data_IF_123918694021
#
_entry.id   IF_123918694021
#
_cell.length_a   1.000
_cell.length_b   1.000
_cell.length_c   1.000
_cell.angle_alpha   90.00
_cell.angle_beta   90.00
_cell.angle_gamma   90.00
#
_symmetry.space_group_name_H-M   'P 1'
#
loop_
_entity.id
_entity.type
_entity.pdbx_description
1 polymer ?
#
# COMPACT_ATOMS: atom_id res chain seq x y z
N UNK A 1 5.24 -10.99 -14.24
CA UNK A 1 4.74 -10.54 -12.90
C UNK A 1 3.29 -10.78 -12.33
N UNK A 2 2.74 -11.24 -11.52
CA UNK A 2 1.56 -11.50 -11.13
C UNK A 2 0.73 -10.57 -9.79
N UNK A 3 0.32 -9.53 -9.78
CA UNK A 3 0.04 -9.10 -8.53
C UNK A 3 -1.33 -9.33 -8.05
N UNK A 4 -1.69 -10.02 -7.35
CA UNK A 4 -3.19 -10.97 -6.96
C UNK A 4 -3.43 -9.84 -5.33
N UNK A 5 -4.82 -9.67 -5.74
CA UNK A 5 -5.50 -8.78 -4.60
C UNK A 5 -6.20 -9.33 -3.86
N UNK A 6 -5.44 -9.83 -2.54
CA UNK A 6 -5.80 -11.13 -1.36
C UNK A 6 -7.17 -10.57 -1.03
N UNK A 7 -7.30 -8.81 -0.62
CA UNK A 7 -8.28 -8.24 0.09
C UNK A 7 -8.34 -6.62 0.00
N UNK A 8 -9.42 -6.23 -0.12
CA UNK A 8 -9.71 -4.71 -0.81
C UNK A 8 -11.27 -4.77 -0.35
N UNK A 9 -11.81 -3.58 -0.12
CA UNK A 9 -13.10 -3.12 -0.03
C UNK A 9 -14.28 -3.41 -0.42
N UNK A 10 -14.01 -4.10 -1.77
CA UNK A 10 -14.98 -4.68 -2.79
C UNK A 10 -14.84 -6.11 -3.01
N UNK A 11 -15.36 -6.99 -3.59
CA UNK A 11 -15.75 -8.46 -4.11
C UNK A 11 -16.69 -8.69 -4.97
N UNK A 12 -16.38 -8.97 -6.29
CA UNK A 12 -17.57 -9.58 -6.89
C UNK A 12 -17.35 -10.59 -7.09
N UNK A 13 -15.99 -11.47 -7.13
CA UNK A 13 -15.83 -13.19 -7.29
C UNK A 13 -16.27 -14.00 -6.21
N UNK A 14 -17.31 -14.76 -6.73
CA UNK A 14 -17.88 -15.75 -5.72
C UNK A 14 -16.72 -16.64 -4.96
N UNK A 15 -17.26 -16.50 -3.18
CA UNK A 15 -16.04 -17.57 -2.62
C UNK A 15 -15.10 -16.61 -1.88
N UNK A 16 -15.00 -15.27 -2.13
CA UNK A 16 -14.05 -14.55 -1.40
C UNK A 16 -14.57 -13.80 -0.78
N UNK A 17 -14.34 -12.89 0.30
CA UNK A 17 -15.05 -12.08 1.31
C UNK A 17 -14.12 -10.27 0.86
N UNK A 18 -14.69 -9.56 0.82
CA UNK A 18 -14.45 -8.22 1.12
C UNK A 18 -14.21 -7.44 3.06
N UNK A 19 -13.23 -6.61 2.96
CA UNK A 19 -13.32 -6.02 4.63
C UNK A 19 -12.71 -4.75 4.12
N UNK A 20 -12.82 -4.02 5.33
CA UNK A 20 -11.91 -2.42 4.83
C UNK A 20 -10.64 -2.69 5.41
N UNK A 21 -9.83 -2.57 4.17
CA UNK A 21 -8.14 -2.96 4.75
C UNK A 21 -7.29 -3.34 3.06
N UNK A 22 -6.32 -3.11 3.43
CA UNK A 22 -5.61 -3.87 2.13
C UNK A 22 -4.52 -5.46 2.23
N UNK A 23 -4.15 -5.65 1.18
CA UNK A 23 -3.02 -6.78 0.55
C UNK A 23 -3.13 -7.05 -0.34
N UNK A 24 -1.92 -6.87 -0.96
CA UNK A 24 -1.68 -7.64 -1.89
C UNK A 24 -0.27 -8.47 -2.08
N UNK A 25 -0.96 -9.73 -2.74
CA UNK A 25 0.37 -11.10 -3.28
C UNK A 25 0.97 -11.05 -4.27
N UNK A 26 2.11 -11.22 -4.30
CA UNK A 26 3.00 -10.84 -5.40
C UNK A 26 3.85 -11.83 -5.66
N UNK A 27 4.44 -12.48 -6.83
CA UNK A 27 5.31 -13.56 -7.14
C UNK A 27 6.48 -12.53 -8.05
N UNK A 28 7.38 -12.41 -7.84
CA UNK A 28 8.85 -11.81 -7.76
C UNK A 28 9.70 -12.45 -8.49
N UNK A 29 11.42 -12.43 -9.15
CA UNK A 29 12.09 -13.43 -9.75
C UNK A 29 11.77 -14.82 -8.85
N UNK A 30 12.56 -14.38 -7.93
CA UNK A 30 13.02 -15.26 -6.53
C UNK A 30 12.28 -15.59 -5.56
N UNK A 31 11.21 -14.40 -4.60
CA UNK A 31 10.69 -14.24 -3.96
C UNK A 31 9.02 -14.27 -4.10
N UNK A 32 7.76 -14.67 -3.44
CA UNK A 32 7.23 -14.27 -2.57
C UNK A 32 6.83 -13.24 -1.82
N UNK A 33 6.30 -12.39 -2.44
CA UNK A 33 6.12 -10.93 -1.42
C UNK A 33 4.70 -10.87 -1.09
N UNK A 34 4.26 -10.38 0.39
CA UNK A 34 3.06 -9.87 0.93
C UNK A 34 3.18 -8.44 0.76
N UNK A 35 2.36 -7.83 0.61
CA UNK A 35 2.14 -6.08 0.97
C UNK A 35 1.06 -5.78 1.20
N UNK A 36 0.87 -5.86 3.09
CA UNK A 36 0.15 -5.28 3.88
C UNK A 36 -0.87 -6.88 4.00
N UNK A 37 -1.64 -6.93 5.28
CA UNK A 37 -1.94 -7.88 6.01
C UNK A 37 -3.89 -7.53 6.12
N UNK A 38 -4.83 -6.48 5.41
CA UNK A 38 -5.59 -6.13 5.56
C UNK A 38 -5.97 -5.81 7.15
N UNK A 39 -7.34 -5.63 7.63
CA UNK A 39 -8.08 -5.68 8.94
C UNK A 39 -7.92 -6.73 10.13
N UNK A 40 -7.80 -7.91 9.19
CA UNK A 40 -8.34 -9.03 9.90
C UNK A 40 -7.56 -10.67 9.25
N UNK A 41 -7.65 -11.54 9.50
CA UNK A 41 -7.13 -12.97 8.50
C UNK A 41 -8.08 -13.35 7.67
N UNK A 42 -8.84 -12.77 6.99
CA UNK A 42 -9.96 -12.73 6.08
C UNK A 42 -8.70 -12.83 4.93
N UNK A 43 -7.76 -11.93 4.83
CA UNK A 43 -7.22 -12.05 3.48
C UNK A 43 -5.83 -13.55 3.20
N UNK A 44 -6.39 -14.34 4.11
CA UNK A 44 -5.94 -16.13 4.35
C UNK A 44 -7.08 -16.70 4.13
N UNK A 45 -7.70 -16.89 3.96
CA UNK A 45 -9.30 -17.41 3.86
C UNK A 45 -9.29 -17.33 1.82
N UNK A 46 -8.96 -15.83 1.66
CA UNK A 46 -8.79 -15.14 0.26
C UNK A 46 -7.80 -16.52 -0.53
N UNK A 47 -6.73 -16.06 0.23
CA UNK A 47 -5.25 -16.64 -0.56
C UNK A 47 -5.76 -18.02 -0.52
N UNK A 48 -6.01 -18.69 0.19
CA UNK A 48 -6.71 -20.22 0.27
C UNK A 48 -7.51 -20.68 -0.80
N UNK A 49 -8.62 -19.96 -1.36
CA UNK A 49 -9.54 -19.83 -1.86
C UNK A 49 -8.81 -19.35 -3.44
N UNK A 50 -8.05 -18.72 -3.39
CA UNK A 50 -7.34 -18.80 -4.83
C UNK A 50 -6.18 -19.03 -4.76
N UNK A 51 -6.08 -20.57 -4.02
CA UNK A 51 -5.14 -21.54 -4.20
C UNK A 51 -3.60 -20.48 -4.03
N UNK A 52 -3.43 -19.75 -3.13
CA UNK A 52 -1.80 -19.07 -2.91
C UNK A 52 -1.87 -19.48 -1.24
N UNK A 53 -0.55 -20.42 -1.66
CA UNK A 53 0.29 -20.58 -0.28
C UNK A 53 1.01 -19.37 1.00
N UNK A 54 0.64 -18.88 2.06
CA UNK A 54 0.97 -17.89 2.19
C UNK A 54 2.17 -18.52 3.28
N UNK A 55 2.54 -19.47 3.47
CA UNK A 55 3.39 -20.30 4.10
C UNK A 55 4.83 -20.09 3.77
N UNK A 56 4.66 -20.03 1.97
CA UNK A 56 5.91 -20.18 1.19
C UNK A 56 6.54 -18.47 0.95
N UNK A 57 5.30 -17.63 1.55
CA UNK A 57 5.82 -16.19 1.63
C UNK A 57 7.58 -16.01 2.12
N UNK A 58 8.29 -15.03 1.40
CA UNK A 58 9.66 -14.82 1.45
C UNK A 58 9.95 -13.66 2.01
N UNK A 59 8.98 -12.39 2.22
CA UNK A 59 9.12 -11.23 2.37
C UNK A 59 7.51 -10.75 2.33
N UNK A 60 7.15 -9.97 3.83
CA UNK A 60 6.16 -8.97 4.04
C UNK A 60 6.35 -7.51 4.36
N UNK A 61 6.28 -6.77 3.72
CA UNK A 61 6.27 -5.08 3.44
C UNK A 61 5.14 -4.51 4.12
N UNK A 62 4.96 -3.86 5.26
CA UNK A 62 4.21 -3.18 5.60
C UNK A 62 4.19 -1.61 5.72
N UNK A 63 3.55 -1.46 5.00
CA UNK A 63 3.30 -0.02 4.59
C UNK A 63 3.52 1.06 5.20
N UNK A 64 2.29 1.18 6.40
CA UNK A 64 2.79 2.17 7.54
C UNK A 64 1.65 1.36 8.43
N UNK A 65 1.37 1.98 9.56
CA UNK A 65 1.22 0.96 11.01
C UNK A 65 -0.52 1.38 10.76
N UNK A 66 -1.15 1.46 10.54
CA UNK A 66 -2.57 1.52 10.44
C UNK A 66 -3.02 0.12 10.62
N UNK A 67 -4.53 -0.17 11.68
CA UNK A 67 -5.24 -1.46 11.75
C UNK A 67 -5.28 -2.16 11.04
N UNK A 68 -5.77 -1.90 9.48
CA UNK A 68 -6.71 -2.17 8.31
C UNK A 68 -5.85 -2.18 6.93
N UNK A 69 -4.23 -2.16 7.65
CA UNK A 69 -3.05 -2.84 6.67
C UNK A 69 -2.03 -4.29 7.59
N UNK A 70 -2.48 -3.98 8.93
CA UNK A 70 -1.45 -4.30 10.27
C UNK A 70 -2.56 -5.71 10.70
N UNK A 71 -3.98 -5.46 10.64
CA UNK A 71 -4.53 -6.09 11.45
C UNK A 71 -4.25 -7.65 11.12
N UNK A 72 -3.96 -8.14 10.04
CA UNK A 72 -3.78 -9.72 9.89
C UNK A 72 -2.16 -10.40 10.29
N UNK A 73 -1.56 -8.93 10.75
CA UNK A 73 0.04 -9.62 11.03
C UNK A 73 0.08 -10.63 11.92
N UNK A 74 -0.49 -10.90 12.87
CA UNK A 74 -0.54 -11.91 13.75
C UNK A 74 -0.93 -13.33 13.34
N UNK A 75 -1.96 -13.26 12.30
CA UNK A 75 -2.48 -14.43 12.16
C UNK A 75 -1.82 -14.66 11.11
N UNK A 76 -1.04 -14.02 10.31
CA UNK A 76 0.11 -14.24 9.33
C UNK A 76 1.26 -15.00 9.88
N UNK A 77 1.82 -14.59 10.82
CA UNK A 77 3.13 -14.99 11.77
C UNK A 77 2.75 -16.29 12.47
N UNK A 78 1.60 -16.78 12.30
CA UNK A 78 0.89 -18.49 12.74
C UNK A 78 1.22 -19.38 11.78
N UNK A 79 1.19 -18.93 10.54
CA UNK A 79 0.97 -19.58 9.40
C UNK A 79 2.40 -19.87 8.59
N UNK A 80 2.98 -18.64 8.62
CA UNK A 80 4.50 -17.89 7.83
C UNK A 80 5.43 -18.27 9.18
N UNK A 81 6.25 -18.64 8.74
CA UNK A 81 7.82 -18.65 9.74
C UNK A 81 9.06 -18.49 9.41
N UNK A 82 9.39 -17.67 8.00
CA UNK A 82 10.62 -17.51 7.05
C UNK A 82 10.42 -15.84 6.94
N UNK A 83 8.70 -15.23 6.60
CA UNK A 83 8.91 -13.95 5.58
C UNK A 83 9.91 -13.01 6.61
N UNK A 84 10.76 -12.57 5.57
CA UNK A 84 11.50 -11.68 6.35
C UNK A 84 10.51 -10.14 6.24
N UNK A 85 9.86 -9.12 7.67
CA UNK A 85 9.27 -8.42 7.88
C UNK A 85 9.81 -6.97 7.54
N UNK A 86 10.04 -6.15 6.63
CA UNK A 86 9.93 -4.76 5.88
C UNK A 86 9.18 -3.91 6.66
N UNK A 87 9.25 -3.24 7.31
CA UNK A 87 8.62 -2.19 7.41
C UNK A 87 9.39 -0.46 7.97
N UNK A 88 8.61 0.39 8.51
CA UNK A 88 9.52 1.62 9.22
C UNK A 88 9.64 1.89 10.15
N UNK A 89 10.59 2.70 11.41
CA UNK A 89 10.24 3.34 12.46
C UNK A 89 8.63 3.72 12.51
N UNK A 90 8.22 3.64 14.09
CA UNK A 90 6.91 4.40 13.65
C UNK A 90 6.16 3.79 13.19
N UNK A 91 6.01 2.35 12.88
CA UNK A 91 4.27 2.12 12.14
C UNK A 91 4.56 1.38 13.11
N UNK A 92 4.64 0.67 14.19
CA UNK A 92 3.98 0.53 15.51
C UNK A 92 3.86 1.25 16.69
N UNK A 93 4.15 2.30 16.31
CA UNK A 93 3.49 3.33 17.38
C UNK A 93 1.96 3.06 17.13
N UNK A 94 1.59 3.66 18.82
CA UNK A 94 0.28 4.08 18.56
C UNK A 94 -0.21 5.27 18.12
N UNK A 95 -1.49 4.98 16.85
CA UNK A 95 -1.76 6.01 15.91
C UNK A 95 -3.69 5.86 15.93
N UNK A 96 -3.93 7.97 16.05
CA UNK A 96 -5.08 7.70 16.29
C UNK A 96 -5.96 8.28 15.54
N UNK A 97 -7.47 8.67 14.98
CA UNK A 97 -8.03 9.50 14.28
C UNK A 97 -9.59 9.78 15.11
N UNK A 98 -8.97 11.49 15.12
CA UNK A 98 -9.57 12.30 15.79
C UNK A 98 -9.32 12.62 17.32
N UNK A 99 -10.23 12.43 18.22
CA UNK A 99 -9.61 12.74 19.56
C UNK A 99 -9.46 11.51 19.98
N UNK A 100 -9.79 10.43 19.65
CA UNK A 100 -10.01 8.64 21.05
C UNK A 100 -9.85 7.93 20.23
N UNK A 101 -10.51 8.64 18.97
CA UNK A 101 -10.32 6.57 18.32
C UNK A 101 -8.81 5.92 17.49
N UNK A 102 -8.65 4.94 18.41
CA UNK A 102 -7.65 3.89 18.30
C UNK A 102 -7.59 3.62 16.84
N UNK A 103 -6.50 3.52 15.85
CA UNK A 103 -6.34 3.04 14.25
C UNK A 103 -4.85 2.48 14.10
N UNK A 104 -4.15 2.63 15.53
CA UNK A 104 -2.66 1.87 15.46
C UNK A 104 -3.11 -0.16 15.15
N UNK A 105 -1.54 -0.21 15.05
CA UNK A 105 -1.31 -1.82 14.84
C UNK A 105 -1.72 -2.32 16.47
N UNK A 106 -1.95 -3.09 16.51
CA UNK A 106 -2.74 -3.80 17.78
C UNK A 106 -1.39 -5.13 18.09
N UNK A 107 0.07 -5.29 17.04
CA UNK A 107 0.38 -6.52 17.38
C UNK A 107 1.87 -6.28 18.41
N UNK A 108 1.98 -7.47 18.85
CA UNK A 108 2.90 -7.33 20.35
C UNK A 108 4.40 -7.67 19.18
N UNK A 109 5.20 -6.20 19.50
CA UNK A 109 5.90 -6.07 18.65
C UNK A 109 7.29 -7.49 18.92
N UNK A 110 7.24 -8.17 20.10
CA UNK A 110 8.32 -9.07 20.17
C UNK A 110 8.03 -10.14 19.99
N UNK A 111 6.81 -10.49 18.96
CA UNK A 111 6.40 -11.66 17.77
C UNK A 111 7.46 -11.39 16.69
N UNK A 112 7.77 -9.74 16.23
CA UNK A 112 8.23 -9.33 14.84
C UNK A 112 10.00 -10.01 15.23
N UNK A 113 10.64 -9.72 16.33
CA UNK A 113 11.78 -9.35 16.42
C UNK A 113 13.03 -9.78 15.53
N UNK A 114 13.25 -11.24 15.37
CA UNK A 114 13.52 -12.55 14.56
C UNK A 114 14.01 -12.42 13.57
N UNK A 115 12.52 -11.15 12.79
CA UNK A 115 12.43 -10.97 11.23
C UNK A 115 12.09 -9.88 11.27
N UNK A 116 12.18 -8.93 11.69
CA UNK A 116 12.10 -7.46 11.69
C UNK A 116 13.46 -6.63 10.87
N UNK A 117 13.15 -6.36 9.55
CA UNK A 117 14.07 -5.33 8.90
C UNK A 117 13.54 -3.85 8.97
N UNK A 118 13.66 -3.36 9.56
CA UNK A 118 13.62 -1.47 9.83
C UNK A 118 14.45 -0.93 8.53
N UNK A 119 13.41 -0.31 7.59
CA UNK A 119 13.71 0.17 6.20
C UNK A 119 14.08 2.03 6.04
N UNK A 120 15.00 2.22 6.52
CA UNK A 120 15.71 3.67 6.66
C UNK A 120 15.89 4.13 4.93
N UNK A 121 16.89 3.26 4.02
CA UNK A 121 17.07 3.68 2.80
C UNK A 121 16.29 2.85 1.80
N UNK A 122 16.00 3.08 0.08
CA UNK A 122 15.77 2.15 -0.56
C UNK A 122 16.48 0.66 -0.68
N UNK A 123 15.61 -0.23 -0.29
CA UNK A 123 15.96 -1.57 -0.28
C UNK A 123 15.26 -2.60 -1.76
N UNK A 124 16.51 -2.90 -2.37
CA UNK A 124 16.00 -4.01 -3.20
C UNK A 124 15.65 -5.25 -2.21
N UNK A 125 15.01 -5.83 -2.51
CA UNK A 125 13.90 -6.86 -1.73
C UNK A 125 13.76 -8.07 -2.42
N UNK A 126 13.80 -8.07 -3.92
CA UNK A 126 14.22 -8.80 -5.00
C UNK A 126 13.90 -8.34 -6.52
N UNK A 127 15.15 -8.73 -7.45
CA UNK A 127 15.22 -8.36 -8.36
C UNK A 127 14.63 -7.12 -9.14
N UNK A 128 14.67 -6.10 -9.06
CA UNK A 128 14.16 -4.80 -9.47
C UNK A 128 12.64 -4.89 -8.75
N UNK A 129 12.83 -5.07 -7.43
CA UNK A 129 11.95 -4.71 -6.83
C UNK A 129 12.25 -3.79 -4.96
N UNK A 130 11.51 -2.54 -5.05
CA UNK A 130 12.52 -1.72 -4.28
C UNK A 130 11.14 -1.56 -3.25
N UNK A 131 11.90 -1.39 -1.96
CA UNK A 131 10.85 -1.19 -0.72
C UNK A 131 11.08 0.69 -0.90
N UNK A 132 10.36 1.52 -1.08
CA UNK A 132 10.71 2.88 -1.12
C UNK A 132 10.07 3.68 0.11
N UNK A 133 11.47 4.10 1.45
CA UNK A 133 10.78 4.33 2.27
C UNK A 133 10.61 6.29 2.36
N UNK A 134 10.71 6.85 1.56
CA UNK A 134 11.21 7.83 1.34
C UNK A 134 9.89 8.28 0.29
N UNK A 135 8.72 9.60 0.85
CA UNK A 135 8.15 10.44 0.14
C UNK A 135 8.03 11.83 0.08
N UNK A 136 9.05 12.73 -0.37
CA UNK A 136 9.16 13.72 0.07
C UNK A 136 8.24 14.59 -0.49
N UNK A 137 7.44 15.51 0.20
CA UNK A 137 5.93 16.31 -0.05
C UNK A 137 6.30 17.56 -1.33
N UNK A 138 6.61 16.76 -2.49
CA UNK A 138 6.85 18.42 -3.22
C UNK A 138 5.27 18.65 -3.54
N UNK A 139 4.46 17.80 -3.74
CA UNK A 139 3.16 18.54 -3.40
C UNK A 139 2.66 18.30 -2.22
N UNK A 140 2.03 19.70 -1.61
CA UNK A 140 1.69 18.81 -0.43
C UNK A 140 0.11 19.31 -0.05
N UNK A 141 -0.49 19.56 -1.31
CA UNK A 141 -1.57 19.85 -1.46
C UNK A 141 -2.59 18.38 -1.68
N UNK A 142 -1.62 17.24 -1.91
CA UNK A 142 -1.43 15.98 -2.27
C UNK A 142 -1.40 15.39 -1.31
N UNK A 143 -2.03 15.47 0.04
CA UNK A 143 -2.04 14.86 1.23
C UNK A 143 -2.75 14.24 1.93
N UNK A 144 -2.99 13.31 2.88
CA UNK A 144 -4.33 12.95 3.85
C UNK A 144 -3.81 12.72 5.07
N UNK A 145 -3.63 13.77 5.89
CA UNK A 145 -2.68 13.74 7.12
C UNK A 145 -3.90 14.11 8.28
N UNK A 146 -4.68 15.22 7.63
CA UNK A 146 -5.13 16.07 8.72
C UNK A 146 -6.27 15.29 9.21
N UNK A 147 -6.61 15.70 10.85
CA UNK A 147 -6.93 14.31 11.83
C UNK A 147 -6.65 13.49 12.19
N UNK A 148 -5.36 12.81 11.58
CA UNK A 148 -4.43 11.64 12.16
C UNK A 148 -3.80 12.06 12.92
N UNK A 149 -3.38 11.31 14.20
CA UNK A 149 -2.46 11.77 15.28
C UNK A 149 -1.76 10.23 15.50
N UNK A 150 -0.59 10.49 16.48
CA UNK A 150 0.53 9.82 16.28
C UNK A 150 1.32 9.71 18.13
N UNK A 151 1.23 8.74 18.98
CA UNK A 151 1.52 9.05 20.41
C UNK A 151 3.38 8.32 20.04
N UNK A 152 4.11 9.56 20.30
CA UNK A 152 5.27 9.61 20.34
C UNK A 152 6.21 9.92 21.69
N UNK A 153 6.92 9.33 22.77
CA UNK A 153 7.57 9.92 23.98
C UNK A 153 6.28 9.72 24.59
N UNK A 154 5.73 9.53 24.81
CA UNK A 154 4.31 9.72 25.51
C UNK A 154 3.45 10.82 24.99
N UNK A 155 3.60 12.13 24.07
CA UNK A 155 2.84 12.61 23.39
C UNK A 155 2.20 12.49 21.99
N UNK A 156 0.72 13.08 22.20
CA UNK A 156 0.21 13.00 21.29
C UNK A 156 0.72 14.67 20.13
N UNK A 157 0.44 13.70 19.36
CA UNK A 157 0.78 14.67 18.01
C UNK A 157 0.88 14.43 16.52
N UNK A 158 0.34 15.52 15.44
CA UNK A 158 -0.49 15.37 14.44
C UNK A 158 0.68 14.52 13.65
N UNK A 159 0.34 13.14 12.74
CA UNK A 159 0.67 12.11 12.11
C UNK A 159 1.06 13.03 11.24
N UNK A 160 2.44 13.29 10.30
CA UNK A 160 3.13 13.15 9.12
C UNK A 160 3.29 11.89 8.24
N UNK A 161 2.97 10.84 9.10
CA UNK A 161 2.94 9.70 8.22
C UNK A 161 4.39 9.08 8.09
N UNK A 162 5.14 9.56 8.75
CA UNK A 162 6.85 9.42 8.55
C UNK A 162 7.51 7.82 8.34
N UNK A 163 6.22 6.75 8.51
CA UNK A 163 6.17 6.28 8.79
C UNK A 163 5.68 4.80 7.05
N UNK A 164 5.14 5.92 6.36
CA UNK A 164 4.79 5.57 5.18
C UNK A 164 5.92 5.07 4.43
N UNK A 165 5.71 4.03 3.71
CA UNK A 165 6.72 3.27 2.74
C UNK A 165 6.00 2.76 1.04
N UNK A 166 6.43 2.56 0.43
CA UNK A 166 5.80 1.91 -0.99
C UNK A 166 6.65 1.19 -1.73
N UNK A 167 5.92 0.57 -2.99
CA UNK A 167 6.78 -0.34 -3.48
C UNK A 167 7.13 0.44 -5.02
N UNK A 168 8.34 0.07 -5.14
CA UNK A 168 8.38 0.34 -6.78
C UNK A 168 8.73 -1.06 -7.76
N UNK A 169 8.62 -1.27 -9.12
CA UNK A 169 8.91 -2.59 -9.59
C UNK A 169 9.48 -2.47 -10.92
N UNK A 170 10.47 -2.19 -11.04
CA UNK A 170 11.33 -1.99 -12.33
C UNK A 170 11.53 -3.25 -13.00
N UNK A 171 10.69 -3.67 -14.19
CA UNK A 171 10.72 -4.54 -15.17
C UNK A 171 10.60 -3.90 -16.76
N UNK A 172 11.45 -4.91 -17.49
CA UNK A 172 11.22 -4.34 -19.25
C UNK A 172 11.88 -2.95 -19.57
N UNK A 173 12.53 -2.22 -18.43
CA UNK A 173 12.36 -0.79 -18.52
C UNK A 173 11.89 -0.24 -18.16
N UNK A 174 10.66 -0.89 -17.39
CA UNK A 174 9.38 -0.24 -17.02
C UNK A 174 9.30 -0.02 -15.76
N UNK A 175 8.69 1.01 -15.48
CA UNK A 175 8.23 1.39 -13.59
C UNK A 175 6.64 1.17 -13.52
N UNK A 176 6.64 0.68 -12.30
CA UNK A 176 5.28 0.01 -11.98
C UNK A 176 5.36 1.00 -10.49
N UNK A 177 4.42 1.60 -9.39
CA UNK A 177 4.17 2.15 -8.18
C UNK A 177 3.01 1.35 -7.90
N UNK A 178 3.21 0.48 -6.65
CA UNK A 178 2.30 -0.04 -5.59
C UNK A 178 2.68 0.87 -4.46
N UNK A 179 1.24 1.45 -4.14
CA UNK A 179 1.12 2.09 -3.32
C UNK A 179 -0.21 1.63 -2.21
N UNK A 180 -0.37 1.89 -1.00
CA UNK A 180 -1.02 1.04 -0.36
C UNK A 180 -2.10 2.59 0.24
N UNK A 181 -2.19 3.10 1.31
CA UNK A 181 -2.83 4.62 1.01
C UNK A 181 -2.27 5.87 0.68
N UNK A 182 -1.39 5.88 0.15
CA UNK A 182 -0.92 7.38 -0.41
C UNK A 182 -0.86 8.80 0.92
N UNK A 183 -0.85 8.47 2.26
CA UNK A 183 -1.58 9.64 2.95
C UNK A 183 -0.50 11.03 2.86
N UNK A 184 0.67 10.17 2.57
CA UNK A 184 1.69 11.55 2.11
C UNK A 184 1.85 11.92 0.37
N UNK A 185 0.44 11.48 -0.40
CA UNK A 185 0.11 11.83 -1.51
C UNK A 185 0.74 11.00 -2.41
N UNK A 186 -0.31 10.09 -3.62
CA UNK A 186 -0.27 9.47 -4.38
C UNK A 186 0.70 10.27 -5.63
N UNK A 187 0.89 11.47 -5.80
CA UNK A 187 1.58 12.52 -6.79
C UNK A 187 3.10 12.41 -5.92
N UNK A 188 3.32 12.69 -5.03
CA UNK A 188 4.66 12.57 -4.35
C UNK A 188 5.56 11.42 -4.52
N UNK A 189 4.63 10.24 -4.21
CA UNK A 189 5.63 8.51 -4.55
C UNK A 189 5.42 8.60 -5.86
N UNK A 190 4.67 9.36 -6.96
CA UNK A 190 5.00 9.23 -8.42
C UNK A 190 6.07 10.21 -8.68
N UNK A 191 6.13 11.10 -8.19
CA UNK A 191 7.63 12.00 -8.57
C UNK A 191 8.64 11.39 -8.12
N UNK A 192 8.37 10.63 -7.04
CA UNK A 192 9.77 9.83 -6.43
C UNK A 192 10.26 8.59 -6.79
N UNK A 193 8.94 8.09 -7.68
CA UNK A 193 9.78 7.11 -8.26
C UNK A 193 10.31 7.26 -9.76
N UNK A 194 10.05 8.28 -10.05
CA UNK A 194 10.35 8.49 -12.19
C UNK A 194 11.59 9.41 -11.39
N UNK A 195 12.17 10.30 -10.72
CA UNK A 195 12.89 11.13 -10.27
C UNK A 195 14.30 9.80 -9.83
N UNK A 196 13.47 8.67 -9.15
CA UNK A 196 14.80 8.23 -9.02
C UNK A 196 15.30 6.81 -10.05
N UNK A 197 14.25 6.50 -10.68
CA UNK A 197 14.79 5.30 -11.66
C UNK A 197 14.60 5.95 -13.36
N UNK A 198 14.06 6.94 -13.56
CA UNK A 198 14.30 7.99 -14.81
C UNK A 198 13.13 6.94 -15.86
N UNK A 199 12.54 6.11 -15.64
CA UNK A 199 11.86 4.97 -16.71
C UNK A 199 9.99 5.76 -17.15
N UNK A 200 9.79 5.16 -17.73
CA UNK A 200 8.01 5.38 -18.21
C UNK A 200 7.33 4.47 -17.18
N UNK A 201 5.97 5.02 -16.72
CA UNK A 201 5.65 4.62 -15.96
C UNK A 201 4.66 3.55 -16.61
N UNK A 202 4.06 2.19 -16.68
CA UNK A 202 3.00 1.58 -16.66
C UNK A 202 2.30 1.07 -15.67
N UNK A 203 2.48 1.62 -14.69
CA UNK A 203 1.42 0.80 -13.63
C UNK A 203 1.40 1.51 -12.65
N UNK A 204 0.21 2.10 -12.05
CA UNK A 204 -0.03 2.86 -10.35
C UNK A 204 -0.91 1.95 -10.08
N UNK A 205 -0.74 0.98 -8.99
CA UNK A 205 -1.62 0.85 -8.44
C UNK A 205 -1.92 0.73 -6.83
N UNK A 206 -3.12 0.69 -6.40
CA UNK A 206 -3.26 0.66 -5.00
C UNK A 206 -4.66 2.03 -4.47
N UNK A 207 -4.50 2.18 -3.28
CA UNK A 207 -5.39 3.14 -2.58
C UNK A 207 -4.44 4.50 -3.03
N UNK A 208 -5.62 5.57 -3.31
CA UNK A 208 -4.99 7.29 -3.54
C UNK A 208 -5.10 8.23 -2.60
N UNK A 209 -6.11 7.44 -1.41
CA UNK A 209 -6.70 8.06 -0.22
C UNK A 209 -7.72 9.32 -0.69
N UNK A 210 -8.22 9.46 -1.76
CA UNK A 210 -9.30 10.48 -2.52
C UNK A 210 -10.64 10.12 -2.18
N UNK A 211 -11.10 9.46 -1.15
CA UNK A 211 -12.72 9.29 -0.82
C UNK A 211 -13.23 10.34 -0.61
N UNK A 212 -12.63 11.50 0.42
CA UNK A 212 -12.92 12.69 0.77
C UNK A 212 -11.95 13.44 0.57
N UNK A 213 -11.13 13.42 -0.05
CA UNK A 213 -10.54 14.50 -0.83
C UNK A 213 -11.02 15.87 -0.92
N UNK A 214 -10.25 17.37 -0.74
CA UNK A 214 -10.68 18.36 -1.21
C UNK A 214 -10.36 18.33 -2.51
N UNK A 215 -11.86 19.07 -3.49
CA UNK A 215 -10.89 19.84 -4.90
C UNK A 215 -9.88 19.92 -5.27
N UNK A 216 -8.92 20.83 -4.83
CA UNK A 216 -7.44 20.61 -4.86
C UNK A 216 -6.48 19.47 -4.85
N UNK A 217 -6.50 19.00 -3.54
CA UNK A 217 -5.78 17.61 -3.38
C UNK A 217 -6.34 16.85 -4.89
N UNK A 218 -7.69 16.55 -5.42
CA UNK A 218 -8.04 16.07 -6.87
C UNK A 218 -7.56 16.32 -8.06
N UNK A 219 -6.98 17.97 -8.13
CA UNK A 219 -6.68 18.74 -8.89
C UNK A 219 -5.21 18.21 -9.52
N UNK A 220 -4.80 18.56 -8.24
CA UNK A 220 -3.07 17.82 -8.06
C UNK A 220 -3.09 16.34 -8.26
N UNK A 221 -3.39 15.30 -8.10
CA UNK A 221 -3.67 14.27 -8.51
C UNK A 221 -3.65 14.03 -9.83
N UNK A 222 -4.69 14.56 -10.68
CA UNK A 222 -5.12 14.63 -12.12
C UNK A 222 -3.64 15.26 -12.91
N UNK A 223 -3.11 16.56 -12.21
CA UNK A 223 -2.32 17.12 -13.14
C UNK A 223 -1.17 16.61 -13.03
N UNK A 224 -1.00 15.90 -12.27
CA UNK A 224 0.09 14.83 -11.87
C UNK A 224 0.23 13.55 -12.85
N UNK A 225 -0.85 12.87 -13.26
CA UNK A 225 -1.54 11.82 -14.05
C UNK A 225 -1.25 12.36 -15.04
N UNK A 226 -1.81 13.73 -15.62
CA UNK A 226 -1.50 13.99 -16.58
C UNK A 226 0.28 14.28 -17.43
N UNK A 227 0.73 14.85 -16.41
CA UNK A 227 2.31 15.05 -16.98
C UNK A 227 3.01 13.80 -17.04
N UNK A 228 3.07 12.49 -15.66
CA UNK A 228 3.55 11.64 -16.07
C UNK A 228 3.22 10.89 -17.08
N UNK A 229 1.99 10.65 -17.50
CA UNK A 229 1.00 9.97 -18.44
C UNK A 229 1.13 8.27 -18.12
N UNK A 230 1.20 7.81 -16.99
CA UNK A 230 1.10 6.40 -16.84
C UNK A 230 0.26 5.61 -17.70
N UNK A 231 0.42 4.35 -18.08
CA UNK A 231 -0.34 3.62 -19.22
C UNK A 231 -1.36 2.95 -18.18
N UNK A 232 -1.27 2.52 -17.36
CA UNK A 232 -2.31 2.02 -16.30
C UNK A 232 -2.67 2.35 -14.59
N UNK A 233 -3.76 2.70 -14.56
CA UNK A 233 -3.98 3.10 -13.46
C UNK A 233 -4.87 1.93 -12.56
N UNK A 234 -4.51 1.41 -11.46
CA UNK A 234 -5.66 0.55 -10.54
C UNK A 234 -5.43 1.38 -9.20
N UNK A 235 -7.02 1.70 -9.10
CA UNK A 235 -7.39 1.97 -7.72
C UNK A 235 -8.32 1.26 -7.14
N UNK A 236 -8.16 0.97 -5.50
CA UNK A 236 -8.86 0.43 -4.83
C UNK A 236 -8.92 1.49 -2.94
N UNK A 237 -9.48 0.44 -2.13
CA UNK A 237 -9.43 1.02 -1.24
C UNK A 237 -10.01 2.05 -0.46
N UNK A 238 -8.91 3.15 -0.21
CA UNK A 238 -9.39 4.43 0.60
C UNK A 238 -9.47 5.81 -0.34
N UNK A 239 -8.95 4.87 -1.91
CA UNK A 239 -9.47 5.72 -3.23
C UNK A 239 -11.55 6.18 -3.39
N UNK A 240 -11.98 4.90 -2.70
CA UNK A 240 -13.35 4.91 -3.24
C UNK A 240 -13.59 4.88 -4.36
N UNK A 241 -15.30 4.30 -4.50
CA UNK A 241 -15.72 3.59 -6.16
C UNK A 241 -15.96 4.83 -6.65
N UNK A 242 -16.45 6.30 -5.86
CA UNK A 242 -17.12 7.35 -6.67
C UNK A 242 -15.84 7.86 -7.20
N UNK A 243 -14.26 8.13 -6.54
CA UNK A 243 -13.31 8.52 -7.11
C UNK A 243 -13.00 8.04 -8.04
N UNK A 244 -13.13 6.82 -8.23
CA UNK A 244 -13.04 5.60 -9.30
C UNK A 244 -13.52 6.09 -10.58
N UNK A 245 -14.84 6.41 -10.49
CA UNK A 245 -15.38 6.78 -11.71
C UNK A 245 -15.26 7.99 -12.30
N UNK A 246 -14.99 8.69 -11.35
CA UNK A 246 -14.29 10.12 -11.58
C UNK A 246 -13.22 10.27 -11.89
N UNK A 247 -12.30 9.80 -11.79
CA UNK A 247 -10.44 9.38 -12.23
C UNK A 247 -10.80 8.76 -13.74
N UNK A 248 -11.58 7.72 -14.05
CA UNK A 248 -11.67 7.03 -14.91
C UNK A 248 -12.48 8.05 -16.46
N UNK A 249 -13.00 9.26 -15.65
CA UNK A 249 -13.60 10.10 -16.94
C UNK A 249 -12.50 11.26 -17.19
N UNK A 250 -11.60 11.33 -16.39
CA UNK A 250 -10.62 12.81 -16.63
C UNK A 250 -9.62 12.25 -16.86
N UNK A 251 -9.28 11.24 -17.10
CA UNK A 251 -7.54 10.38 -17.59
C UNK A 251 -8.15 9.52 -18.48
N UNK A 252 -6.91 10.03 -19.63
CA UNK A 252 -6.96 9.51 -20.62
C UNK A 252 -6.12 8.33 -20.21
N UNK A 253 -5.33 7.42 -19.81
CA UNK A 253 -4.85 6.84 -19.55
C UNK A 253 -6.00 5.31 -19.13
N UNK A 254 -5.78 4.56 -19.70
CA UNK A 254 -6.64 3.26 -18.56
C UNK A 254 -6.60 3.30 -17.22
N UNK A 255 -7.98 3.56 -16.63
CA UNK A 255 -7.89 3.22 -15.54
C UNK A 255 -9.09 2.10 -15.10
N UNK A 256 -8.94 1.28 -13.93
CA UNK A 256 -9.37 -0.10 -13.95
C UNK A 256 -9.57 0.31 -12.62
N UNK A 257 -10.89 -0.28 -11.36
CA UNK A 257 -10.90 -0.57 -9.80
C UNK A 257 -10.11 -2.04 -10.10
N UNK A 258 -9.33 -2.02 -8.83
CA UNK A 258 -8.70 -3.47 -8.33
C UNK A 258 -9.29 -4.07 -7.29
N UNK A 259 -10.55 -4.88 -7.28
CA UNK A 259 -10.53 -5.58 -6.30
C UNK A 259 -10.26 -6.76 -5.84
N UNK A 260 -11.03 -7.27 -4.67
CA UNK A 260 -10.67 -8.64 -4.16
C UNK A 260 -10.86 -9.36 -5.28
N UNK A 261 -9.04 -10.70 -5.38
CA UNK A 261 -9.28 -11.20 -5.99
C UNK A 261 -8.77 -11.08 -7.66
N UNK A 262 -8.85 -9.94 -8.02
CA UNK A 262 -8.08 -9.35 -9.35
C UNK A 262 -6.96 -9.78 -9.39
N UNK A 263 -6.43 -9.84 -10.66
CA UNK A 263 -4.97 -10.31 -11.04
C UNK A 263 -4.54 -9.17 -12.15
N UNK A 264 -3.13 -8.65 -11.80
CA UNK A 264 -2.80 -7.94 -12.72
C UNK A 264 -1.49 -8.07 -12.87
N UNK A 265 -1.13 -7.88 -13.99
CA UNK A 265 -0.20 -8.65 -14.69
C UNK A 265 0.91 -7.42 -15.34
N UNK A 266 2.15 -7.99 -15.34
CA UNK A 266 3.26 -6.76 -15.50
C UNK A 266 4.56 -6.93 -15.67
#
# INVERSE_FOLDING_TARGET
>A
MEITTLIENLVYQSGLVAEHGLSFYMEGYHKKILFDTGQSDRFIDNAKALGIDLSDVDALIVSHGHYDHTGGLEAFLKINTKAVIYMKPGAIDAKYHGKDRFIGTTIDVQLLKDRLCLVYERTEIDKGIFVMPHTPLVNADDTSMHGFQVKEDQKIKDDTFQDELFLTIVRSGKLSIISSCSHRGISNMVYEAVRTFILSVDLILGGFHLKNCTPRQYEEVIECMNEIQPKRIGVCHCTGIEKYFTLKQDLSCTVFYNMTGHRVFI
#
